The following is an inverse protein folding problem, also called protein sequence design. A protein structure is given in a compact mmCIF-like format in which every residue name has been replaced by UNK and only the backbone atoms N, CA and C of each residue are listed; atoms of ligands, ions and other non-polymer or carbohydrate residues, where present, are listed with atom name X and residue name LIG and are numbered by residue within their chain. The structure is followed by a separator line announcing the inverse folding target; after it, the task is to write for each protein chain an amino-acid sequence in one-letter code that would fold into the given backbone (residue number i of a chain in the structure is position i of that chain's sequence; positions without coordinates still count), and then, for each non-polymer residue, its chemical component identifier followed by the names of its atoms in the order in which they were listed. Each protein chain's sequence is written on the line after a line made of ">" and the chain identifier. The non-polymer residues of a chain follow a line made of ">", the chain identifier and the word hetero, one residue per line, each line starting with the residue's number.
data_IF_326326273176
#
_entry.id   IF_326326273176
#
_cell.length_a   1.000
_cell.length_b   1.000
_cell.length_c   1.000
_cell.angle_alpha   90.00
_cell.angle_beta   90.00
_cell.angle_gamma   90.00
#
_symmetry.space_group_name_H-M   'P 1'
#
loop_
_entity.id
_entity.type
_entity.pdbx_description
1 polymer ?
#
# COMPACT_ATOMS: atom_id res chain seq x y z
N UNK A 1 -7.23 10.49 -4.36
CA UNK A 1 -6.60 10.23 -2.98
C UNK A 1 -5.76 8.96 -2.94
N UNK A 2 -4.06 9.00 -1.64
CA UNK A 2 -3.64 8.17 -1.65
C UNK A 2 -4.36 7.19 -0.34
N UNK A 3 -4.50 5.97 -0.50
CA UNK A 3 -4.76 5.35 1.12
C UNK A 3 -3.91 5.15 2.07
N UNK A 4 -2.88 5.13 1.96
CA UNK A 4 -2.09 5.45 2.69
C UNK A 4 -1.72 6.49 3.84
N UNK A 5 -1.60 7.84 3.30
CA UNK A 5 -1.48 9.16 3.84
C UNK A 5 -3.02 9.67 3.34
N UNK A 6 -4.08 9.54 2.99
CA UNK A 6 -5.26 10.21 2.60
C UNK A 6 -5.52 12.17 2.10
N UNK A 7 -4.25 12.33 1.54
CA UNK A 7 -3.85 13.13 0.69
C UNK A 7 -3.76 13.02 -0.57
N UNK A 8 -4.06 14.50 -1.28
CA UNK A 8 -4.51 13.94 -3.19
C UNK A 8 -2.77 13.16 -3.48
N UNK A 9 -3.09 13.20 -4.46
CA UNK A 9 -2.12 12.17 -5.72
C UNK A 9 -2.18 13.74 -6.84
N UNK A 10 -0.88 13.76 -7.16
CA UNK A 10 -0.95 14.84 -8.15
C UNK A 10 -0.99 13.71 -9.18
N UNK A 11 -1.77 14.61 -10.22
CA UNK A 11 -2.04 13.38 -11.39
C UNK A 11 -0.30 13.39 -12.29
N UNK A 12 0.19 14.28 -12.26
CA UNK A 12 1.36 14.42 -12.92
C UNK A 12 2.43 13.34 -12.75
N UNK A 13 2.33 13.12 -11.33
CA UNK A 13 3.28 11.90 -10.54
C UNK A 13 2.99 10.59 -10.28
N UNK A 14 3.82 9.50 -10.06
CA UNK A 14 3.81 7.81 -10.69
C UNK A 14 3.04 7.69 -9.45
N UNK A 15 2.27 6.98 -9.53
CA UNK A 15 1.47 6.30 -8.22
C UNK A 15 1.25 5.14 -8.52
N UNK A 16 1.03 4.08 -7.43
CA UNK A 16 0.81 2.96 -8.03
C UNK A 16 -0.74 2.83 -7.31
N UNK A 17 -1.58 1.99 -8.57
CA UNK A 17 -2.90 1.67 -8.51
C UNK A 17 -3.42 0.06 -8.23
N UNK A 18 -4.25 -0.26 -7.67
CA UNK A 18 -4.91 -1.95 -7.24
C UNK A 18 -6.73 -1.51 -7.30
N UNK A 19 -7.37 -2.14 -8.02
CA UNK A 19 -8.61 -2.20 -7.92
C UNK A 19 -8.87 -0.19 -7.97
N UNK A 20 -9.76 -0.18 -6.86
CA UNK A 20 -10.19 1.05 -6.72
C UNK A 20 -8.78 2.00 -5.55
N UNK A 21 -8.04 1.51 -5.02
CA UNK A 21 -7.40 2.20 -4.22
C UNK A 21 -5.81 2.31 -5.02
N UNK A 22 -5.42 3.24 -4.70
CA UNK A 22 -4.14 4.62 -5.12
C UNK A 22 -3.43 5.02 -4.03
N UNK A 23 -2.24 4.51 -4.13
CA UNK A 23 -0.76 4.98 -3.47
C UNK A 23 -0.03 6.03 -4.10
N UNK A 24 0.80 7.10 -3.46
CA UNK A 24 1.93 7.53 -3.63
C UNK A 24 2.79 6.45 -3.75
N UNK A 25 3.49 6.25 -4.79
CA UNK A 25 4.92 5.57 -4.96
C UNK A 25 6.05 5.95 -4.42
N UNK A 26 5.86 6.19 -3.14
CA UNK A 26 6.71 6.65 -2.50
C UNK A 26 6.44 5.28 -1.25
N UNK A 27 8.30 5.16 -0.39
CA UNK A 27 8.23 4.75 0.91
C UNK A 27 7.40 5.02 1.77
N UNK A 28 6.77 6.23 1.80
CA UNK A 28 6.19 6.30 2.98
C UNK A 28 4.35 5.80 3.16
N UNK A 29 3.58 5.60 1.61
CA UNK A 29 2.52 5.84 1.57
C UNK A 29 2.28 4.15 1.09
N UNK A 30 3.18 3.40 0.58
CA UNK A 30 3.05 2.23 -0.36
C UNK A 30 3.41 0.92 0.72
N UNK A 31 3.07 0.81 1.73
CA UNK A 31 3.53 0.14 3.07
C UNK A 31 3.04 -0.87 3.35
N UNK A 32 3.39 -2.10 3.49
CA UNK A 32 2.67 -3.23 4.47
C UNK A 32 2.32 -2.75 5.44
N UNK A 33 0.80 -3.22 5.63
CA UNK A 33 0.09 -2.65 6.77
C UNK A 33 0.20 -3.27 7.90
N UNK A 34 1.04 -3.91 8.19
CA UNK A 34 1.39 -4.94 9.69
C UNK A 34 3.15 -4.51 10.30
N UNK A 35 3.81 -4.37 9.44
CA UNK A 35 5.01 -4.22 9.91
C UNK A 35 5.66 -2.94 9.40
N UNK A 36 4.97 -2.42 8.47
CA UNK A 36 5.50 -0.84 7.26
C UNK A 36 6.85 -0.97 6.54
N UNK A 37 7.02 -2.05 6.41
CA UNK A 37 8.18 -2.36 4.96
C UNK A 37 7.21 -2.08 3.93
N UNK A 38 8.31 -1.22 3.35
CA UNK A 38 8.22 -0.72 1.79
C UNK A 38 7.72 -1.89 1.14
N UNK A 39 7.19 -1.93 -0.37
CA UNK A 39 6.08 -2.68 -1.21
C UNK A 39 6.35 -2.18 -2.55
N UNK A 40 7.30 -0.84 -2.65
CA UNK A 40 8.13 -0.29 -3.72
C UNK A 40 8.51 -1.76 -4.83
N UNK A 41 8.39 -1.49 -5.71
CA UNK A 41 8.91 -2.72 -6.30
C UNK A 41 8.80 -4.27 -5.73
N UNK A 42 8.41 -4.45 -4.89
CA UNK A 42 8.06 -5.63 -4.37
C UNK A 42 6.91 -6.45 -4.30
N UNK A 43 7.05 -7.56 -4.47
CA UNK A 43 5.62 -8.27 -4.58
C UNK A 43 4.58 -8.22 -3.12
N UNK A 44 3.50 -7.82 -3.28
CA UNK A 44 2.41 -7.46 -2.25
C UNK A 44 1.25 -8.46 -2.46
N UNK A 45 0.56 -8.17 -0.97
CA UNK A 45 -0.83 -8.75 -1.19
C UNK A 45 -1.72 -7.92 -0.89
N UNK A 46 -2.47 -7.17 -1.67
CA UNK A 46 -3.64 -6.18 -1.24
C UNK A 46 -4.86 -7.06 -0.94
N UNK A 47 -5.55 -6.39 0.16
CA UNK A 47 -6.80 -6.72 0.68
C UNK A 47 -7.68 -5.71 1.32
N UNK A 48 -8.48 -5.20 0.97
CA UNK A 48 -9.35 -4.11 1.12
C UNK A 48 -9.22 -3.27 1.48
N UNK A 49 -7.95 -2.37 0.72
CA UNK A 49 -6.97 -1.01 0.69
C UNK A 49 -6.09 -1.03 1.93
N UNK A 50 -5.84 -2.35 2.35
CA UNK A 50 -4.72 -2.76 3.25
C UNK A 50 -3.61 -3.54 1.59
N UNK A 51 -2.23 -3.73 1.79
CA UNK A 51 -0.91 -4.33 1.57
C UNK A 51 -0.03 -4.94 2.43
N UNK A 52 0.36 -6.22 1.93
CA UNK A 52 0.89 -6.83 2.75
C UNK A 52 2.39 -7.76 2.09
N UNK A 53 3.04 -7.33 2.85
CA UNK A 53 4.44 -8.16 2.19
C UNK A 53 4.42 -9.64 2.45
N UNK A 54 3.89 -10.35 3.19
CA UNK A 54 3.74 -11.89 3.26
C UNK A 54 2.61 -12.04 3.94
N UNK A 55 2.21 -13.54 3.49
CA UNK A 55 1.22 -14.11 4.10
C UNK A 55 1.16 -13.99 5.89
N UNK A 56 2.76 -14.23 6.38
CA UNK A 56 2.40 -14.02 8.36
C UNK A 56 2.07 -12.38 8.52
N UNK A 57 2.01 -11.35 7.73
CA UNK A 57 1.85 -10.32 7.81
C UNK A 57 0.34 -9.82 7.75
N UNK A 58 -0.10 -10.68 6.49
CA UNK A 58 -1.77 -10.91 6.58
C UNK A 58 -2.77 -11.26 8.00
N UNK A 59 -2.29 -12.39 7.86
CA UNK A 59 -2.62 -13.31 9.17
C UNK A 59 -2.37 -12.42 10.52
N UNK A 60 -1.19 -11.70 10.75
CA UNK A 60 -0.90 -11.01 12.02
C UNK A 60 -2.42 -9.92 11.95
N UNK A 61 -2.36 -9.21 10.82
CA UNK A 61 -3.45 -7.86 11.41
C UNK A 61 -5.31 -8.35 11.01
N UNK A 62 -5.26 -9.93 10.60
CA UNK A 62 -6.27 -10.28 9.94
C UNK A 62 -7.13 -11.25 11.50
N UNK A 63 -6.29 -11.86 12.48
CA UNK A 63 -6.66 -12.44 13.30
C UNK A 63 -7.18 -11.71 14.55
#
# INVERSE_FOLDING_TARGET
>A
VCQGCHNAIDPEVQRVTYNNFNWHATTECFLCSCCSKSLIGQKFMPIEGMVFCSVECKKKMMS
#
